data_IF_341979484866
#
_entry.id   IF_341979484866
#
_cell.length_a   1.000
_cell.length_b   1.000
_cell.length_c   1.000
_cell.angle_alpha   90.00
_cell.angle_beta   90.00
_cell.angle_gamma   90.00
#
_symmetry.space_group_name_H-M   'P 1'
#
loop_
_entity.id
_entity.type
_entity.pdbx_description
1 polymer ?
#
# COMPACT_ATOMS: atom_id res chain seq x y z
N UNK A 1 -0.30 41.66 3.72
CA UNK A 1 -1.00 40.53 3.23
C UNK A 1 -1.50 40.21 2.10
N UNK A 2 -1.49 39.00 1.43
CA UNK A 2 -0.97 38.43 1.86
C UNK A 2 -0.16 37.20 0.91
N UNK A 3 1.13 36.70 1.55
CA UNK A 3 2.06 36.18 1.32
C UNK A 3 1.66 34.65 2.03
N UNK A 4 0.29 33.69 1.20
CA UNK A 4 0.25 32.73 1.57
C UNK A 4 -0.15 31.19 0.11
N UNK A 5 0.41 30.36 0.16
CA UNK A 5 0.46 29.23 -0.48
C UNK A 5 1.20 29.19 -1.73
N UNK A 6 2.68 29.00 -1.99
CA UNK A 6 2.85 28.40 -2.46
C UNK A 6 2.72 26.48 -1.74
N UNK A 7 1.83 25.94 -2.65
CA UNK A 7 1.72 24.66 -2.42
C UNK A 7 2.68 24.11 -3.10
N UNK A 8 4.18 24.37 -2.87
CA UNK A 8 5.08 23.43 -3.48
C UNK A 8 4.63 21.44 -3.56
N UNK A 9 3.69 21.49 -4.90
CA UNK A 9 3.47 20.63 -5.47
C UNK A 9 4.63 19.80 -5.84
N UNK A 10 5.43 19.23 -5.11
CA UNK A 10 6.42 18.06 -5.10
C UNK A 10 5.47 16.81 -4.68
N UNK A 11 5.24 16.17 -5.56
CA UNK A 11 4.23 14.80 -5.92
C UNK A 11 4.83 13.64 -4.84
N UNK A 12 4.71 13.20 -3.61
CA UNK A 12 5.07 12.33 -2.87
C UNK A 12 5.68 11.37 -3.50
N UNK A 13 6.94 11.32 -4.53
CA UNK A 13 7.89 10.51 -5.21
C UNK A 13 8.04 9.69 -3.92
N UNK A 14 7.06 8.67 -4.25
CA UNK A 14 7.35 6.77 -3.42
C UNK A 14 8.68 6.43 -4.03
N UNK A 15 9.45 6.69 -3.11
CA UNK A 15 11.36 5.87 -3.64
C UNK A 15 11.23 4.58 -2.63
N UNK A 16 11.06 3.71 -3.30
CA UNK A 16 11.09 2.47 -2.18
C UNK A 16 12.59 2.07 -1.39
N UNK A 17 13.31 3.13 -1.55
CA UNK A 17 14.99 2.73 -0.28
C UNK A 17 14.44 3.77 0.31
N UNK A 18 13.22 4.71 0.83
CA UNK A 18 13.12 5.01 1.61
C UNK A 18 12.66 4.12 3.01
N UNK A 19 12.39 3.54 2.58
CA UNK A 19 11.54 1.63 3.34
C UNK A 19 13.16 1.24 3.86
N UNK A 20 14.05 0.78 2.81
CA UNK A 20 15.46 0.00 2.78
C UNK A 20 16.23 0.95 4.44
N UNK A 21 16.21 0.14 5.15
CA UNK A 21 17.14 0.64 6.45
C UNK A 21 18.43 0.93 6.38
N UNK A 22 19.15 1.97 6.43
CA UNK A 22 20.66 1.99 6.36
C UNK A 22 21.32 2.35 7.47
N UNK A 23 20.65 1.70 8.83
CA UNK A 23 21.26 1.46 10.04
C UNK A 23 21.63 0.14 10.61
N UNK A 24 22.97 -0.37 10.94
CA UNK A 24 23.81 -1.52 11.08
C UNK A 24 23.35 -1.77 12.88
N UNK A 25 21.97 -2.13 12.89
CA UNK A 25 21.89 -2.13 14.55
C UNK A 25 20.80 -3.42 14.24
N UNK A 26 21.01 -4.62 14.71
CA UNK A 26 20.32 -6.04 14.86
C UNK A 26 19.01 -5.73 15.35
N UNK A 27 18.06 -5.74 15.25
CA UNK A 27 16.54 -6.33 15.84
C UNK A 27 15.41 -5.44 15.47
N UNK A 28 15.62 -3.89 15.38
CA UNK A 28 14.38 -2.98 15.18
C UNK A 28 13.38 -2.98 14.05
N UNK A 29 12.10 -3.60 13.75
CA UNK A 29 11.41 -4.07 13.05
C UNK A 29 11.09 -2.66 12.67
N UNK A 30 10.60 -2.40 11.28
CA UNK A 30 10.08 -0.99 10.73
C UNK A 30 8.53 -0.71 11.23
N UNK A 31 8.13 -2.10 11.08
CA UNK A 31 6.65 -2.07 11.77
C UNK A 31 6.22 -3.91 12.11
N UNK A 32 5.79 -3.63 12.69
CA UNK A 32 5.21 -4.78 13.70
C UNK A 32 4.31 -6.23 12.21
N UNK A 33 4.70 -7.57 12.53
CA UNK A 33 4.71 -8.10 11.45
C UNK A 33 2.70 -8.26 11.34
N UNK A 34 2.21 -8.27 10.15
CA UNK A 34 0.65 -8.42 10.38
C UNK A 34 -0.25 -6.74 10.49
N UNK A 35 0.48 -6.25 10.78
CA UNK A 35 -0.47 -4.67 11.10
C UNK A 35 -0.18 -4.10 9.69
N UNK A 36 -1.17 -3.22 9.56
CA UNK A 36 -1.81 -1.94 8.25
C UNK A 36 -0.61 -1.79 8.06
N UNK A 37 0.49 -0.58 8.85
CA UNK A 37 1.98 -0.15 8.17
C UNK A 37 2.63 -0.64 7.99
N UNK A 38 2.99 -2.61 8.20
CA UNK A 38 3.52 -3.12 7.71
C UNK A 38 2.93 -3.73 5.98
N UNK A 39 1.65 -3.83 6.45
CA UNK A 39 1.68 -4.49 5.05
C UNK A 39 1.50 -3.50 3.97
N UNK A 40 0.99 -2.11 4.04
CA UNK A 40 1.68 -1.10 3.36
C UNK A 40 3.17 -1.13 2.82
N UNK A 41 4.02 -1.05 3.63
CA UNK A 41 5.76 -1.47 3.52
C UNK A 41 5.93 -2.18 2.38
N UNK A 42 5.32 -3.55 2.83
CA UNK A 42 5.08 -5.17 1.89
C UNK A 42 4.54 -4.47 0.18
N UNK A 43 3.64 -3.91 0.61
CA UNK A 43 2.66 -3.16 -1.47
C UNK A 43 3.92 -2.22 -1.77
N UNK A 44 4.39 -1.08 -0.84
CA UNK A 44 5.98 -0.35 -1.70
C UNK A 44 6.69 -1.34 -2.39
N UNK A 45 7.07 -2.33 -1.74
CA UNK A 45 8.49 -3.09 -2.28
C UNK A 45 7.98 -3.95 -3.15
N UNK A 46 6.33 -3.79 -3.50
CA UNK A 46 6.01 -4.51 -4.95
C UNK A 46 5.36 -5.81 -4.85
N UNK A 47 5.21 -6.14 -3.44
CA UNK A 47 5.02 -7.01 -2.52
C UNK A 47 3.00 -7.08 -2.64
N UNK A 48 2.15 -8.26 -2.84
CA UNK A 48 0.92 -8.55 -2.41
C UNK A 48 0.48 -9.04 -1.30
N UNK A 49 -0.51 -8.01 -0.99
CA UNK A 49 -0.85 -8.79 1.01
C UNK A 49 -2.17 -9.07 0.74
N UNK A 50 -3.21 -9.53 2.26
CA UNK A 50 -3.95 -10.19 2.13
C UNK A 50 -4.54 -9.90 3.16
N UNK A 51 -5.96 -10.19 3.61
CA UNK A 51 -6.31 -10.08 5.68
C UNK A 51 -6.42 -11.40 5.36
N UNK A 52 -6.19 -12.09 6.79
CA UNK A 52 -6.55 -13.38 6.82
C UNK A 52 -7.86 -13.62 7.24
N UNK A 53 -8.97 -12.52 7.33
CA UNK A 53 -10.43 -12.47 7.55
C UNK A 53 -11.00 -12.28 5.95
N UNK A 54 -10.00 -12.00 5.03
CA UNK A 54 -11.18 -11.88 3.80
C UNK A 54 -10.72 -13.47 3.31
N UNK A 55 -12.09 -13.53 2.20
CA UNK A 55 -12.17 -14.72 1.68
C UNK A 55 -10.57 -15.28 0.63
N UNK A 56 -10.80 -16.88 0.37
CA UNK A 56 -9.43 -17.22 0.17
C UNK A 56 -9.10 -15.91 -1.73
N UNK A 57 -8.11 -15.98 -1.72
CA UNK A 57 -7.99 -15.84 -3.49
C UNK A 57 -8.26 -13.81 -3.36
N UNK A 58 -8.66 -13.28 -2.35
CA UNK A 58 -8.64 -11.88 -2.21
C UNK A 58 -7.27 -11.71 -1.68
N UNK A 59 -6.85 -10.36 -2.66
CA UNK A 59 -5.34 -10.08 -2.41
C UNK A 59 -5.35 -8.17 -2.82
N UNK A 60 -4.44 -7.70 -1.94
CA UNK A 60 -4.31 -6.12 -2.24
C UNK A 60 -2.79 -6.20 -2.65
N UNK A 61 -2.68 -5.20 -4.17
CA UNK A 61 -1.53 -4.74 -4.37
C UNK A 61 -1.58 -3.50 -4.83
N UNK A 62 -0.67 -3.02 -5.21
CA UNK A 62 -0.09 -1.77 -5.90
C UNK A 62 -0.07 -2.03 -7.77
N UNK A 63 -0.85 -1.54 -8.09
CA UNK A 63 -1.15 -1.27 -9.42
C UNK A 63 -0.57 -0.13 -10.32
N UNK A 64 -0.12 -0.21 -11.58
CA UNK A 64 -0.48 0.98 -12.53
C UNK A 64 -1.67 1.18 -13.19
N UNK A 65 -2.20 2.35 -13.44
CA UNK A 65 -3.58 2.54 -14.22
C UNK A 65 -3.23 4.09 -14.26
N UNK A 66 -4.04 4.68 -15.70
CA UNK A 66 -4.20 6.07 -16.17
C UNK A 66 -5.30 6.77 -15.07
N UNK A 67 -4.94 7.85 -15.21
CA UNK A 67 -5.36 8.11 -15.03
C UNK A 67 -6.63 9.41 -15.57
N UNK A 68 -7.30 9.90 -16.05
CA UNK A 68 -8.25 10.67 -16.64
C UNK A 68 -7.62 11.59 -17.82
N UNK A 69 -6.42 11.55 -17.31
CA UNK A 69 -5.93 12.79 -18.22
C UNK A 69 -4.64 11.70 -19.61
N UNK A 70 -4.57 10.43 -18.85
CA UNK A 70 -4.00 9.20 -19.37
C UNK A 70 -2.35 9.26 -19.02
N UNK A 71 -2.27 9.94 -18.02
CA UNK A 71 -1.38 9.89 -16.88
C UNK A 71 -0.71 8.16 -16.16
N UNK A 72 0.47 7.27 -16.62
CA UNK A 72 0.31 6.24 -15.29
C UNK A 72 0.86 6.76 -14.07
N UNK A 73 -0.35 6.41 -12.95
CA UNK A 73 0.04 6.36 -12.14
C UNK A 73 -0.16 5.75 -11.03
N UNK A 74 0.69 5.03 -9.72
CA UNK A 74 -0.01 4.01 -8.60
C UNK A 74 -0.93 4.08 -7.72
N UNK A 75 -1.86 3.01 -8.04
CA UNK A 75 -2.93 3.01 -7.63
C UNK A 75 -3.07 1.40 -6.79
N UNK A 76 -3.79 1.96 -5.46
CA UNK A 76 -4.00 0.25 -4.37
C UNK A 76 -5.35 0.32 -4.98
N UNK A 77 -5.32 -1.55 -4.90
CA UNK A 77 -6.53 -2.11 -6.03
C UNK A 77 -6.31 -3.20 -5.09
N UNK A 78 -8.24 -3.62 -5.12
CA UNK A 78 -8.40 -4.95 -4.50
C UNK A 78 -8.89 -6.00 -6.12
N UNK A 79 -8.41 -7.45 -6.05
CA UNK A 79 -8.66 -8.61 -6.87
C UNK A 79 -9.15 -9.25 -5.83
N UNK A 80 -10.28 -10.04 -6.45
CA UNK A 80 -11.03 -11.23 -6.24
C UNK A 80 -10.62 -12.33 -7.11
N UNK A 81 -9.65 -13.12 -6.91
CA UNK A 81 -10.12 -14.24 -7.24
C UNK A 81 -11.23 -15.17 -8.09
N UNK A 82 -12.09 -15.53 -6.83
CA UNK A 82 -13.40 -16.20 -7.36
C UNK A 82 -14.82 -15.19 -7.31
N UNK A 83 -14.49 -13.64 -7.02
CA UNK A 83 -15.86 -12.77 -7.37
C UNK A 83 -15.87 -11.94 -8.34
N UNK A 84 -14.89 -10.71 -8.61
CA UNK A 84 -15.08 -9.99 -9.37
C UNK A 84 -13.18 -9.98 -10.18
N UNK A 85 -13.37 -10.91 -10.86
CA UNK A 85 -11.79 -10.89 -11.94
C UNK A 85 -11.23 -9.58 -12.48
N UNK A 86 -11.71 -8.65 -11.38
CA UNK A 86 -11.03 -6.88 -11.69
C UNK A 86 -10.61 -6.02 -11.09
N UNK A 87 -9.45 -5.65 -11.06
CA UNK A 87 -8.84 -4.95 -9.85
C UNK A 87 -9.78 -3.81 -9.90
N UNK A 88 -9.92 -3.64 -8.32
CA UNK A 88 -11.04 -2.63 -7.97
C UNK A 88 -10.56 -1.37 -6.93
N UNK A 89 -10.34 -0.41 -6.82
CA UNK A 89 -9.61 0.78 -6.09
C UNK A 89 -10.26 0.40 -4.82
N UNK A 90 -8.98 0.75 -3.80
CA UNK A 90 -9.56 -0.06 -2.55
C UNK A 90 -9.73 0.87 -1.69
N UNK A 91 -10.12 1.18 -0.50
CA UNK A 91 -9.86 2.28 0.42
C UNK A 91 -9.73 1.63 1.76
N UNK A 92 -8.93 1.64 2.42
CA UNK A 92 -8.94 1.03 3.91
C UNK A 92 -9.82 1.43 4.71
N UNK A 93 -11.01 0.53 5.09
CA UNK A 93 -11.60 0.75 6.48
C UNK A 93 -11.18 0.26 7.86
N UNK A 94 -11.57 0.92 9.22
CA UNK A 94 -11.04 0.89 10.37
C UNK A 94 -10.55 -0.32 11.04
N UNK A 95 -11.33 -1.41 10.29
CA UNK A 95 -10.55 -2.40 10.78
C UNK A 95 -9.12 -2.85 9.90
N UNK A 96 -8.80 -2.54 8.36
CA UNK A 96 -7.91 -2.94 8.04
C UNK A 96 -6.56 -2.13 8.58
N UNK A 97 -7.29 -0.78 9.35
CA UNK A 97 -5.99 0.16 9.90
C UNK A 97 -5.47 -0.73 11.33
N UNK A 98 -6.63 -1.08 11.78
CA UNK A 98 -6.13 -1.38 13.51
C UNK A 98 -5.93 -2.64 13.48
N UNK A 99 -6.45 -4.04 12.58
CA UNK A 99 -5.88 -5.44 13.02
C UNK A 99 -4.88 -5.91 12.79
N UNK A 100 -4.15 -6.75 13.19
CA UNK A 100 -2.90 -7.41 12.85
C UNK A 100 -3.02 -8.90 12.22
N UNK A 101 -3.89 -9.16 11.09
CA UNK A 101 -4.39 -10.22 10.40
C UNK A 101 -3.49 -9.78 9.04
N UNK A 102 -3.26 -8.93 8.61
CA UNK A 102 -2.55 -8.98 7.26
C UNK A 102 -1.28 -10.28 7.35
N UNK A 103 -1.03 -10.34 5.84
CA UNK A 103 0.00 -11.70 5.52
C UNK A 103 0.36 -11.54 3.77
N UNK A 104 1.49 -12.05 3.70
CA UNK A 104 2.01 -11.89 2.40
C UNK A 104 1.03 -12.29 1.65
N UNK A 105 0.70 -12.63 0.47
CA UNK A 105 0.30 -13.61 -0.77
C UNK A 105 1.53 -14.47 -1.33
N UNK A 106 1.38 -15.66 -0.80
CA UNK A 106 2.32 -16.65 -0.78
C UNK A 106 2.15 -17.27 -2.25
#
# INVERSE_FOLDING_TARGET
>A
MSDVNKLDSKPCSFNPDQYKVKVTIANDTVAPVGSFPWAMIQMYLGKQVRRKVWSAGMVLGMITINDPSGNEVPSIQVFDAYGNSEWVSWQPGQNDMTFCDWDLVS
#
